data_IF_492823391750
#
_entry.id   IF_492823391750
#
_cell.length_a   1.000
_cell.length_b   1.000
_cell.length_c   1.000
_cell.angle_alpha   90.00
_cell.angle_beta   90.00
_cell.angle_gamma   90.00
#
_symmetry.space_group_name_H-M   'P 1'
#
loop_
_entity.id
_entity.type
_entity.pdbx_description
1 polymer ?
#
# COMPACT_ATOMS: atom_id res chain seq x y z
N UNK A 1 -3.63 -15.62 11.80
CA UNK A 1 -4.43 -16.47 10.84
C UNK A 1 -3.10 -17.18 10.54
N UNK A 2 -3.48 -18.02 9.45
CA UNK A 2 -2.23 -18.32 8.83
C UNK A 2 -1.80 -17.53 7.79
N UNK A 3 -0.36 -17.80 7.22
CA UNK A 3 -0.11 -16.77 6.03
C UNK A 3 -0.40 -17.10 4.90
N UNK A 4 -0.53 -18.29 4.72
CA UNK A 4 -0.86 -18.99 3.32
C UNK A 4 -2.59 -18.60 3.13
N UNK A 5 -3.82 -18.26 3.95
CA UNK A 5 -4.78 -18.06 4.27
C UNK A 5 -4.58 -16.87 3.61
N UNK A 6 -4.08 -16.19 3.87
CA UNK A 6 -3.98 -14.48 4.23
C UNK A 6 -3.39 -14.24 2.50
N UNK A 7 -2.84 -15.10 1.84
CA UNK A 7 -2.13 -14.76 0.24
C UNK A 7 -3.76 -15.49 -0.47
N UNK A 8 -4.49 -16.71 -0.65
CA UNK A 8 -5.42 -17.03 -1.02
C UNK A 8 -6.62 -16.13 -0.96
N UNK A 9 -6.52 -15.11 0.30
CA UNK A 9 -7.46 -14.24 0.46
C UNK A 9 -7.39 -13.11 -0.66
N UNK A 10 -6.02 -12.74 -0.63
CA UNK A 10 -5.83 -11.58 -1.23
C UNK A 10 -5.47 -12.31 -3.18
N UNK A 11 -5.82 -13.43 -3.19
CA UNK A 11 -5.76 -13.70 -4.61
C UNK A 11 -7.40 -13.76 -5.22
N UNK A 12 -7.86 -14.00 -4.25
CA UNK A 12 -9.62 -13.27 -4.59
C UNK A 12 -10.08 -12.34 -4.22
N UNK A 13 -9.48 -11.63 -3.80
CA UNK A 13 -10.08 -10.16 -2.86
C UNK A 13 -9.23 -9.06 -3.42
N UNK A 14 -9.92 -8.02 -3.68
CA UNK A 14 -9.10 -6.56 -4.27
C UNK A 14 -7.91 -6.17 -3.17
N UNK A 15 -8.03 -6.31 -1.65
CA UNK A 15 -6.86 -6.72 -0.81
C UNK A 15 -7.62 -6.58 -0.03
N UNK A 16 -6.42 -6.96 1.12
CA UNK A 16 -7.28 -7.69 2.40
C UNK A 16 -6.85 -6.66 3.50
N UNK A 17 -7.45 -6.85 4.73
CA UNK A 17 -7.07 -6.03 6.03
C UNK A 17 -6.32 -7.06 6.77
N UNK A 18 -5.11 -6.55 7.08
CA UNK A 18 -4.64 -7.27 8.53
C UNK A 18 -4.18 -5.92 9.59
N UNK A 19 -4.05 -7.07 10.82
CA UNK A 19 -3.88 -6.70 12.26
C UNK A 19 -2.67 -6.46 12.01
N UNK A 20 -1.90 -5.24 13.44
CA UNK A 20 -0.41 -5.41 13.17
C UNK A 20 0.24 -6.74 13.44
N UNK A 21 -0.35 -7.29 14.37
CA UNK A 21 0.57 -9.01 14.45
C UNK A 21 0.91 -9.41 12.93
N UNK A 22 -0.25 -9.82 11.94
CA UNK A 22 -0.56 -10.36 10.76
C UNK A 22 0.77 -9.71 9.61
N UNK A 23 0.76 -8.33 10.00
CA UNK A 23 1.56 -7.57 9.24
C UNK A 23 3.26 -7.90 9.70
N UNK A 24 3.31 -7.73 11.03
CA UNK A 24 4.53 -8.23 11.50
C UNK A 24 4.84 -9.50 11.25
N UNK A 25 4.21 -10.59 11.28
CA UNK A 25 4.41 -11.45 10.47
C UNK A 25 4.65 -11.85 8.84
N UNK A 26 3.81 -11.41 8.09
CA UNK A 26 3.92 -11.30 6.81
C UNK A 26 5.78 -10.54 6.80
N UNK A 27 5.86 -9.26 6.99
CA UNK A 27 7.30 -8.63 6.93
C UNK A 27 8.49 -9.41 7.04
N UNK A 28 8.52 -10.34 8.75
CA UNK A 28 9.49 -11.38 8.66
C UNK A 28 9.80 -12.38 8.01
N UNK A 29 8.58 -12.31 7.14
CA UNK A 29 9.06 -13.81 6.21
C UNK A 29 8.77 -13.34 4.34
N UNK A 30 8.47 -12.11 4.32
CA UNK A 30 9.04 -11.36 3.23
C UNK A 30 10.15 -10.64 2.92
N UNK A 31 10.13 -10.11 1.63
CA UNK A 31 11.46 -9.37 0.94
C UNK A 31 10.80 -7.83 0.72
N UNK A 32 11.54 -6.92 1.98
CA UNK A 32 10.70 -5.66 0.57
C UNK A 32 12.07 -5.50 -0.19
N UNK A 33 11.07 -4.87 -1.21
CA UNK A 33 11.52 -4.52 -2.69
C UNK A 33 11.70 -3.20 -2.43
N UNK A 34 11.01 -2.73 -2.44
CA UNK A 34 10.50 -1.29 -2.50
C UNK A 34 9.93 -0.54 -1.17
N UNK A 35 10.55 0.74 -0.79
CA UNK A 35 9.47 1.65 0.39
C UNK A 35 9.45 3.27 -0.28
N UNK A 36 8.01 3.43 -0.21
CA UNK A 36 8.00 4.80 -0.45
C UNK A 36 7.14 5.57 0.14
N UNK A 37 7.79 6.46 0.34
CA UNK A 37 7.13 7.74 1.94
C UNK A 37 5.58 8.39 1.09
N UNK A 38 4.77 8.14 1.52
CA UNK A 38 3.19 9.16 0.78
C UNK A 38 3.44 10.30 1.61
N UNK A 39 4.17 10.51 2.95
CA UNK A 39 4.05 11.57 3.36
C UNK A 39 2.21 12.07 4.04
N UNK A 40 1.13 11.18 3.71
CA UNK A 40 0.16 11.50 4.58
C UNK A 40 -0.34 10.42 5.38
N UNK A 41 -0.06 8.97 4.45
CA UNK A 41 -0.84 7.56 5.30
C UNK A 41 0.48 6.80 5.19
N UNK A 42 1.40 7.29 5.84
CA UNK A 42 2.63 6.09 6.00
C UNK A 42 3.17 5.67 4.56
N UNK A 43 4.12 4.57 4.99
CA UNK A 43 4.97 4.16 3.83
C UNK A 43 3.59 3.36 2.92
N UNK A 44 3.90 3.20 1.78
CA UNK A 44 3.96 1.73 0.85
C UNK A 44 4.54 1.49 0.61
N UNK A 45 4.81 -0.32 0.81
CA UNK A 45 5.67 -0.86 0.62
C UNK A 45 5.49 -2.11 -0.54
N UNK A 46 6.71 -2.45 -1.51
CA UNK A 46 6.41 -3.79 -2.10
C UNK A 46 7.54 -4.75 -1.83
N UNK A 47 6.44 -5.67 -1.60
CA UNK A 47 6.80 -7.07 -1.04
C UNK A 47 6.85 -8.30 -1.80
N UNK A 48 7.90 -8.73 -1.47
CA UNK A 48 8.09 -10.05 -2.47
C UNK A 48 7.49 -11.30 -1.03
N UNK A 49 6.76 -12.12 -1.55
CA UNK A 49 6.35 -13.10 -0.39
C UNK A 49 6.45 -14.50 -1.38
N UNK A 50 7.42 -15.79 -1.46
CA UNK A 50 7.26 -17.00 -1.91
C UNK A 50 6.71 -16.81 -3.79
N UNK A 51 7.82 -15.84 -4.03
CA UNK A 51 7.86 -15.21 -5.50
C UNK A 51 6.42 -14.50 -6.17
N UNK A 52 5.50 -13.99 -5.06
CA UNK A 52 4.27 -13.30 -5.12
C UNK A 52 4.70 -11.71 -4.75
N UNK A 53 4.35 -10.93 -5.24
CA UNK A 53 4.48 -9.73 -5.46
C UNK A 53 3.37 -8.92 -4.51
N UNK A 54 3.62 -8.20 -3.44
CA UNK A 54 2.84 -8.04 -2.87
C UNK A 54 2.90 -5.93 -2.64
N UNK A 55 1.91 -5.49 -2.45
CA UNK A 55 2.04 -4.19 -2.07
C UNK A 55 1.03 -4.16 -0.41
N UNK A 56 2.02 -3.34 0.23
CA UNK A 56 1.37 -3.15 1.81
C UNK A 56 0.85 -1.27 1.85
N UNK A 57 -0.16 -1.03 2.15
CA UNK A 57 -0.41 0.29 2.27
C UNK A 57 -0.58 0.09 3.62
N UNK A 58 -1.04 1.69 4.24
CA UNK A 58 -1.69 2.17 5.75
C UNK A 58 -3.34 2.74 5.07
N UNK A 59 -3.93 2.55 5.40
CA UNK A 59 -5.17 3.73 5.45
C UNK A 59 -4.77 4.90 6.77
N UNK A 60 -5.97 5.78 6.20
CA UNK A 60 -6.18 7.00 6.62
C UNK A 60 -6.63 6.31 8.38
N UNK A 61 -7.56 5.51 7.82
CA UNK A 61 -7.89 4.69 9.26
C UNK A 61 -7.44 3.70 10.07
N UNK A 62 -6.09 4.18 10.11
CA UNK A 62 -4.78 3.27 10.57
C UNK A 62 -4.71 1.74 10.90
N UNK A 63 -5.33 1.36 9.20
CA UNK A 63 -5.38 -0.12 8.91
C UNK A 63 -4.86 -0.65 7.89
N UNK A 64 -3.99 -1.67 7.95
CA UNK A 64 -2.81 -2.16 7.72
C UNK A 64 -4.01 -2.69 6.07
N UNK A 65 -3.26 -2.88 4.96
CA UNK A 65 -3.84 -3.36 3.63
C UNK A 65 -2.61 -4.22 2.79
N UNK A 66 -2.95 -5.39 1.71
CA UNK A 66 -2.48 -5.73 1.60
C UNK A 66 -3.16 -5.60 0.00
N UNK A 67 -2.34 -6.45 -0.76
CA UNK A 67 -2.99 -6.26 -2.41
C UNK A 67 -1.65 -6.91 -3.04
N UNK A 68 -2.18 -8.04 -3.59
CA UNK A 68 -1.44 -8.84 -4.81
C UNK A 68 -1.31 -8.20 -6.26
N UNK A 69 -0.07 -8.20 -6.49
CA UNK A 69 0.14 -7.74 -7.89
C UNK A 69 0.85 -8.63 -8.59
N UNK A 70 0.60 -8.63 -9.99
CA UNK A 70 1.43 -9.42 -11.23
C UNK A 70 2.30 -9.09 -11.33
N UNK A 71 3.14 -7.86 -11.63
CA UNK A 71 4.27 -7.66 -12.15
C UNK A 71 4.75 -6.29 -11.31
N UNK A 72 6.35 -5.89 -10.94
CA UNK A 72 6.36 -4.82 -10.61
C UNK A 72 6.38 -3.50 -11.70
N UNK A 73 5.98 -3.48 -12.52
CA UNK A 73 5.48 -2.37 -13.30
C UNK A 73 3.87 -2.28 -13.29
N UNK A 74 3.14 -3.07 -12.38
CA UNK A 74 1.80 -2.75 -12.34
C UNK A 74 1.78 -2.14 -11.01
N UNK A 75 3.00 -2.83 -10.06
CA UNK A 75 3.12 -1.94 -8.65
C UNK A 75 3.37 -0.67 -8.62
N UNK A 76 4.64 0.10 -9.52
CA UNK A 76 4.85 1.26 -10.18
C UNK A 76 3.90 1.90 -10.40
N UNK A 77 3.05 1.47 -11.62
CA UNK A 77 1.64 2.07 -11.19
C UNK A 77 0.67 2.42 -10.51
N UNK A 78 0.70 1.08 -9.85
CA UNK A 78 -0.08 1.66 -8.55
C UNK A 78 0.22 2.44 -7.61
N UNK A 79 1.34 2.56 -7.13
CA UNK A 79 2.21 3.68 -6.72
C UNK A 79 1.96 5.14 -6.82
N UNK A 80 2.40 5.32 -8.17
CA UNK A 80 2.54 6.17 -8.71
C UNK A 80 1.20 7.22 -8.75
N UNK A 81 -0.36 6.43 -8.90
CA UNK A 81 -1.27 6.65 -9.06
C UNK A 81 -1.80 7.11 -7.48
N UNK A 82 -1.47 6.24 -6.89
CA UNK A 82 -1.76 7.00 -5.41
C UNK A 82 -1.32 8.27 -4.80
N UNK A 83 0.22 8.47 -5.13
CA UNK A 83 0.90 9.63 -5.07
C UNK A 83 -0.02 10.82 -5.59
N UNK A 84 -0.15 10.19 -6.93
CA UNK A 84 -1.24 12.04 -7.83
C UNK A 84 -2.67 11.95 -7.43
N UNK A 85 -3.16 10.55 -6.55
CA UNK A 85 -4.46 10.97 -5.92
C UNK A 85 -3.98 11.75 -4.27
N UNK A 86 -2.87 11.50 -3.83
CA UNK A 86 -2.39 12.49 -2.34
C UNK A 86 -1.96 13.92 -3.25
N UNK A 87 -1.50 13.93 -4.32
CA UNK A 87 -0.76 15.19 -4.60
C UNK A 87 -1.84 16.29 -4.90
N UNK A 88 -3.34 15.69 -5.56
CA UNK A 88 -4.32 15.92 -5.85
C UNK A 88 -5.50 16.46 -4.66
N UNK A 89 -5.83 15.95 -3.74
CA UNK A 89 -5.82 16.07 -2.30
C UNK A 89 -5.26 17.72 -1.80
N UNK A 90 -3.84 17.90 -2.07
CA UNK A 90 -3.01 19.06 -1.43
C UNK A 90 -3.84 20.05 -2.43
N UNK A 91 -3.69 19.92 -4.44
CA UNK A 91 -3.52 20.83 -4.98
C UNK A 91 -5.39 21.29 -4.75
N UNK A 92 -5.95 20.68 -4.27
CA UNK A 92 -7.65 21.11 -3.79
C UNK A 92 -8.30 21.92 -2.90
N UNK A 93 -7.26 22.20 -2.09
CA UNK A 93 -7.19 23.48 -1.08
C UNK A 93 -6.50 24.93 -1.57
N UNK A 94 -7.58 25.29 -2.86
CA UNK A 94 -7.29 25.90 -3.71
C UNK A 94 -8.02 27.25 -3.03
N UNK A 95 -7.40 27.93 -1.67
CA UNK A 95 -7.46 29.11 -1.24
C UNK A 95 -7.36 30.26 -1.77
N UNK A 96 -7.94 30.99 -1.92
CA UNK A 96 -8.13 32.20 -3.11
C UNK A 96 -7.48 33.45 -2.27
N UNK A 97 -6.15 33.16 -1.95
CA UNK A 97 -5.60 34.55 -2.18
C UNK A 97 -5.62 36.02 -2.37
N UNK A 98 -6.29 36.88 -2.40
CA UNK A 98 -6.10 37.78 -2.43
C UNK A 98 -5.34 38.94 -2.17
N UNK A 99 -3.93 39.18 -2.59
CA UNK A 99 -3.24 40.19 -2.13
C UNK A 99 -3.58 41.45 -3.14
N UNK A 100 -3.57 42.70 -1.83
CA UNK A 100 -4.18 43.97 -2.01
C UNK A 100 -3.33 45.01 -2.60
#
# INVERSE_FOLDING_TARGET
MKLDTLMEDAKKNKYVILSASELEALLSNSEVLKEEETLISDKICLLNFKDELLIQEKTDNDEFLIRLIKSEKEAENFIQNRLEIYEKMWDGCGCKVEYY
#
